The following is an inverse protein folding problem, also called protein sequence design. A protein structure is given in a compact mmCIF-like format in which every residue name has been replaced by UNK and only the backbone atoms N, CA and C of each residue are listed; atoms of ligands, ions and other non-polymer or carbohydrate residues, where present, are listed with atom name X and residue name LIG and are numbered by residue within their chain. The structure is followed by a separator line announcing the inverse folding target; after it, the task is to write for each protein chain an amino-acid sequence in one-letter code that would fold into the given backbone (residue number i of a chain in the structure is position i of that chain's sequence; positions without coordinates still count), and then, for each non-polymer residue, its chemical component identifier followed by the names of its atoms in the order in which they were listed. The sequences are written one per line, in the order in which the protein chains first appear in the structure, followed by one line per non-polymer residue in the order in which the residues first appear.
data_IF_878175845147
#
_entry.id   IF_878175845147
#
_cell.length_a   1.000
_cell.length_b   1.000
_cell.length_c   1.000
_cell.angle_alpha   90.00
_cell.angle_beta   90.00
_cell.angle_gamma   90.00
#
_symmetry.space_group_name_H-M   'P 1'
#
loop_
_entity.id
_entity.type
_entity.pdbx_description
1 polymer ?
#
# COMPACT_ATOMS: atom_id res chain seq x y z
N UNK A 1 19.08 14.41 -9.98
CA UNK A 1 17.53 15.08 -10.04
C UNK A 1 17.77 15.48 -11.53
N UNK A 2 18.82 16.01 -12.18
CA UNK A 2 18.19 16.27 -13.28
C UNK A 2 18.49 15.42 -14.32
N UNK A 3 19.07 14.25 -14.20
CA UNK A 3 18.70 12.93 -15.41
C UNK A 3 17.49 12.92 -14.80
N UNK A 4 16.74 12.40 -13.77
CA UNK A 4 14.97 12.07 -13.69
C UNK A 4 14.36 13.20 -14.35
N UNK A 5 15.09 14.14 -14.40
CA UNK A 5 13.88 15.25 -15.08
C UNK A 5 13.40 14.78 -16.45
N UNK A 6 14.65 14.24 -17.02
CA UNK A 6 15.16 14.00 -18.43
C UNK A 6 14.41 12.74 -19.29
N UNK A 7 14.29 12.02 -17.82
CA UNK A 7 13.80 10.34 -18.00
C UNK A 7 12.58 10.18 -18.43
N UNK A 8 12.37 9.24 -19.08
CA UNK A 8 10.63 8.91 -19.48
C UNK A 8 10.15 8.48 -17.77
N UNK A 9 8.82 9.52 -17.43
CA UNK A 9 8.14 8.64 -16.89
C UNK A 9 7.47 6.72 -16.78
N UNK A 10 7.21 6.90 -15.77
CA UNK A 10 7.32 5.25 -15.58
C UNK A 10 5.18 5.37 -16.06
N UNK A 11 4.58 6.16 -16.03
CA UNK A 11 3.20 5.59 -16.36
C UNK A 11 2.78 6.93 -17.43
N UNK A 12 1.47 6.67 -18.07
CA UNK A 12 1.11 7.84 -19.07
C UNK A 12 0.00 8.81 -18.68
N UNK A 13 0.27 10.25 -18.73
CA UNK A 13 -1.48 10.30 -17.99
C UNK A 13 -2.52 9.77 -18.34
N UNK A 14 -2.69 9.52 -19.67
CA UNK A 14 -4.00 9.40 -20.08
C UNK A 14 -4.29 7.72 -19.63
N UNK A 15 -3.50 7.29 -18.46
CA UNK A 15 -3.57 6.06 -17.62
C UNK A 15 -3.98 6.31 -16.34
N UNK A 16 -3.59 7.50 -15.98
CA UNK A 16 -3.96 7.92 -14.87
C UNK A 16 -5.43 8.16 -14.83
N UNK A 17 -5.86 8.65 -15.69
CA UNK A 17 -7.32 9.18 -16.36
C UNK A 17 -8.00 8.42 -16.22
N UNK A 18 -7.77 6.85 -17.33
CA UNK A 18 -8.45 5.43 -17.19
C UNK A 18 -8.53 5.11 -15.66
N UNK A 19 -7.44 5.72 -14.78
CA UNK A 19 -7.72 4.56 -13.51
C UNK A 19 -8.68 5.82 -13.10
N UNK A 20 -8.89 6.71 -12.62
CA UNK A 20 -9.68 7.65 -12.01
C UNK A 20 -11.00 7.29 -12.30
N UNK A 21 -11.53 7.14 -13.29
CA UNK A 21 -12.48 7.06 -14.25
C UNK A 21 -13.09 5.55 -13.50
N UNK A 22 -12.07 4.23 -13.51
CA UNK A 22 -12.34 3.48 -12.97
C UNK A 22 -12.64 3.53 -11.15
N UNK A 23 -12.00 4.54 -10.49
CA UNK A 23 -11.97 4.31 -9.27
C UNK A 23 -13.72 5.50 -9.10
N UNK A 24 -13.78 6.49 -10.11
CA UNK A 24 -15.13 7.08 -9.43
C UNK A 24 -16.54 5.99 -9.43
N UNK A 25 -16.28 4.84 -10.42
CA UNK A 25 -17.02 3.83 -10.32
C UNK A 25 -17.12 3.09 -9.10
N UNK A 26 -15.48 2.86 -8.07
CA UNK A 26 -15.75 2.41 -6.82
C UNK A 26 -16.41 2.99 -5.75
N UNK A 27 -15.90 4.51 -6.14
CA UNK A 27 -16.31 5.38 -5.26
C UNK A 27 -18.10 5.38 -5.06
N UNK A 28 -18.65 4.95 -5.96
CA UNK A 28 -20.10 4.69 -6.36
C UNK A 28 -20.63 3.53 -5.40
N UNK A 29 -19.71 2.71 -5.51
CA UNK A 29 -20.19 1.49 -3.92
C UNK A 29 -20.19 0.31 -5.80
N UNK A 30 -19.59 0.40 -6.67
CA UNK A 30 -19.70 -0.52 -8.07
C UNK A 30 -18.92 -1.58 -8.45
N UNK A 31 -17.65 -1.26 -7.80
CA UNK A 31 -16.04 -2.08 -7.34
C UNK A 31 -15.70 -1.99 -6.61
N UNK A 32 -14.92 -3.22 -6.17
CA UNK A 32 -13.77 -3.12 -5.24
C UNK A 32 -12.22 -3.16 -5.09
N UNK A 33 -11.55 -2.57 -4.73
CA UNK A 33 -10.07 -2.58 -4.58
C UNK A 33 -9.37 -3.45 -3.65
N UNK A 34 -8.26 -4.82 -4.46
CA UNK A 34 -7.26 -4.91 -3.33
C UNK A 34 -5.83 -4.02 -3.89
N UNK A 35 -5.44 -3.78 -2.79
CA UNK A 35 -4.47 -3.35 -3.39
C UNK A 35 -2.98 -4.12 -2.07
N UNK A 36 -2.14 -4.43 -3.09
CA UNK A 36 -1.15 -5.58 -2.07
C UNK A 36 0.17 -5.56 -2.37
N UNK A 37 0.98 -5.27 -1.62
CA UNK A 37 2.83 -6.25 -2.23
C UNK A 37 3.57 -6.14 -1.22
N UNK A 38 4.82 -5.79 -1.21
CA UNK A 38 5.71 -5.71 -0.06
C UNK A 38 5.51 -4.44 0.31
N UNK A 39 6.12 -5.15 1.97
CA UNK A 39 6.46 -3.29 3.03
C UNK A 39 7.82 -2.61 1.95
N UNK A 40 8.45 -3.12 1.65
CA UNK A 40 10.03 -2.44 1.16
C UNK A 40 10.38 -3.27 0.12
N UNK A 41 10.34 -2.86 -1.15
CA UNK A 41 10.54 -3.61 -2.24
C UNK A 41 12.13 -3.85 -2.14
N UNK A 42 12.66 -5.11 -2.76
CA UNK A 42 13.82 -4.91 -2.86
C UNK A 42 14.21 -4.42 -4.83
N UNK A 43 15.24 -3.25 -4.82
CA UNK A 43 15.73 -2.94 -6.20
C UNK A 43 16.18 -3.86 -6.50
N UNK A 44 17.03 -4.99 -6.03
CA UNK A 44 17.20 -6.02 -7.02
C UNK A 44 16.45 -6.92 -7.69
N UNK A 45 15.11 -7.14 -6.97
CA UNK A 45 13.98 -8.25 -7.17
C UNK A 45 13.32 -7.27 -8.51
N UNK A 46 13.02 -7.23 -9.73
CA UNK A 46 12.87 -7.23 -10.91
C UNK A 46 12.61 -7.64 -12.07
N UNK A 47 13.03 -9.15 -12.05
CA UNK A 47 13.16 -10.15 -12.98
C UNK A 47 11.54 -10.47 -13.39
N UNK A 48 11.58 -11.01 -14.24
CA UNK A 48 10.26 -11.18 -14.82
C UNK A 48 8.98 -11.94 -14.02
N UNK A 49 10.14 -13.28 -13.66
CA UNK A 49 9.53 -14.31 -12.82
C UNK A 49 8.60 -13.68 -11.43
N UNK A 50 9.79 -13.11 -10.52
CA UNK A 50 9.86 -12.31 -9.53
C UNK A 50 8.07 -11.82 -9.72
N UNK A 51 8.52 -10.54 -10.58
CA UNK A 51 7.17 -9.79 -10.77
C UNK A 51 5.96 -10.35 -11.26
N UNK A 52 5.95 -11.80 -12.15
CA UNK A 52 4.55 -12.42 -12.37
C UNK A 52 4.11 -12.74 -11.01
N UNK A 53 5.25 -13.25 -10.21
CA UNK A 53 4.52 -13.72 -8.94
C UNK A 53 3.61 -12.99 -8.50
N UNK A 54 4.64 -12.21 -8.11
CA UNK A 54 3.56 -10.85 -7.35
C UNK A 54 2.27 -10.57 -8.16
N UNK A 55 2.63 -10.57 -9.37
CA UNK A 55 1.08 -10.28 -9.67
C UNK A 55 -0.30 -11.56 -9.59
N UNK A 56 0.60 -12.89 -9.74
CA UNK A 56 -0.26 -13.93 -9.15
C UNK A 56 -0.88 -13.93 -8.06
N UNK A 57 -0.52 -13.25 -6.82
CA UNK A 57 -1.08 -13.04 -5.79
C UNK A 57 -2.18 -11.98 -5.77
N UNK A 58 -2.00 -10.85 -6.14
CA UNK A 58 -3.17 -10.06 -6.82
C UNK A 58 -3.85 -11.10 -7.64
N UNK A 59 -3.99 -11.64 -8.29
CA UNK A 59 -5.27 -12.41 -8.92
C UNK A 59 -5.71 -13.23 -8.05
N UNK A 60 -4.90 -13.89 -7.10
CA UNK A 60 -5.58 -14.90 -5.96
C UNK A 60 -6.38 -14.01 -5.26
N UNK A 61 -5.95 -12.61 -4.86
CA UNK A 61 -6.86 -12.30 -3.71
C UNK A 61 -7.98 -11.32 -4.68
N UNK A 62 -7.65 -10.57 -5.48
CA UNK A 62 -8.70 -10.03 -6.40
C UNK A 62 -10.29 -11.02 -6.89
N UNK A 63 -9.62 -12.42 -7.27
CA UNK A 63 -10.70 -13.23 -7.45
C UNK A 63 -11.74 -13.84 -5.95
N UNK A 64 -10.72 -13.47 -5.13
CA UNK A 64 -11.33 -14.28 -3.63
C UNK A 64 -12.20 -12.97 -3.42
N UNK A 65 -11.68 -11.88 -3.07
CA UNK A 65 -12.42 -10.67 -3.23
C UNK A 65 -13.78 -10.26 -3.83
N UNK A 66 -13.74 -10.74 -5.16
CA UNK A 66 -14.71 -10.74 -5.77
C UNK A 66 -15.67 -11.54 -5.38
N UNK A 67 -15.49 -13.11 -5.67
CA UNK A 67 -16.53 -13.91 -4.88
C UNK A 67 -16.97 -13.80 -3.38
N UNK A 68 -16.36 -12.74 -2.08
CA UNK A 68 -16.67 -12.41 -1.18
C UNK A 68 -17.67 -11.27 -0.93
N UNK A 69 -17.13 -10.25 -2.21
CA UNK A 69 -18.09 -9.00 -2.10
C UNK A 69 -19.18 -8.63 -3.22
N UNK A 70 -18.63 -9.55 -4.33
CA UNK A 70 -20.04 -10.20 -5.09
C UNK A 70 -19.86 -8.91 -6.28
N UNK A 71 -18.58 -7.74 -6.41
CA UNK A 71 -18.56 -6.93 -7.46
C UNK A 71 -17.04 -7.06 -8.01
N UNK A 72 -16.86 -6.12 -9.11
CA UNK A 72 -15.77 -6.93 -9.99
C UNK A 72 -14.54 -5.60 -8.83
N UNK A 73 -13.22 -6.36 -9.33
CA UNK A 73 -12.36 -6.05 -7.97
C UNK A 73 -11.17 -5.67 -8.87
N UNK A 74 -10.80 -3.98 -8.96
CA UNK A 74 -9.57 -3.74 -9.47
C UNK A 74 -8.29 -4.02 -8.75
N UNK A 75 -7.36 -4.64 -9.01
CA UNK A 75 -6.54 -5.33 -8.66
C UNK A 75 -4.98 -3.92 -9.13
N UNK A 76 -4.42 -3.85 -7.94
CA UNK A 76 -3.07 -2.74 -7.84
C UNK A 76 -2.15 -2.80 -6.47
N UNK A 77 -0.69 -3.06 -7.19
CA UNK A 77 0.47 -3.27 -6.42
C UNK A 77 0.84 -2.52 -5.92
N UNK A 78 1.29 -2.90 -4.74
CA UNK A 78 2.67 -1.86 -3.95
C UNK A 78 3.49 -2.61 -4.47
N UNK A 79 3.76 -2.08 -5.79
CA UNK A 79 5.47 -2.03 -6.84
C UNK A 79 5.41 -1.66 -7.56
N UNK A 80 6.99 -1.25 -7.99
CA UNK A 80 7.55 -0.62 -8.32
C UNK A 80 7.74 0.63 -8.08
N UNK A 81 7.84 0.82 -6.92
CA UNK A 81 8.29 2.14 -6.32
C UNK A 81 8.49 2.24 -4.82
N UNK A 82 7.91 0.97 -4.14
CA UNK A 82 8.24 1.19 -2.80
C UNK A 82 9.75 1.14 -2.21
N UNK A 83 10.60 1.78 -2.32
CA UNK A 83 11.62 1.98 -2.15
C UNK A 83 12.31 2.90 -0.88
N UNK A 84 11.27 3.53 -0.46
CA UNK A 84 11.48 4.43 0.60
C UNK A 84 10.36 4.10 1.64
N UNK A 85 10.47 4.01 2.89
CA UNK A 85 10.29 3.54 4.13
C UNK A 85 10.24 4.57 5.27
N UNK A 86 8.80 5.30 6.01
CA UNK A 86 9.14 5.94 7.06
C UNK A 86 9.36 5.20 8.34
N UNK A 87 10.39 5.46 9.03
CA UNK A 87 10.29 4.85 10.68
C UNK A 87 10.07 5.85 11.64
N UNK A 88 9.78 4.87 13.05
CA UNK A 88 9.20 5.72 14.06
C UNK A 88 10.59 5.59 14.88
N UNK A 89 11.67 5.23 14.41
CA UNK A 89 13.10 5.97 15.22
C UNK A 89 14.26 6.18 14.22
N UNK A 90 14.84 7.51 14.42
CA UNK A 90 16.00 7.14 13.82
C UNK A 90 17.06 6.42 13.20
N UNK A 91 17.62 6.21 14.72
CA UNK A 91 18.45 4.83 14.89
C UNK A 91 17.67 3.64 15.53
N UNK A 92 18.66 2.63 15.47
CA UNK A 92 18.50 0.92 16.07
C UNK A 92 19.43 0.08 16.38
N UNK A 93 19.28 -0.24 17.21
CA UNK A 93 20.72 -1.03 18.19
C UNK A 93 20.78 -2.56 17.24
N UNK A 94 21.48 -2.56 16.81
CA UNK A 94 22.26 -4.19 16.17
C UNK A 94 23.42 -4.79 16.52
N UNK A 95 23.27 -5.57 17.53
CA UNK A 95 24.24 -6.11 18.24
C UNK A 95 24.69 -5.08 19.06
N UNK A 96 26.13 -4.75 19.31
CA UNK A 96 26.56 -3.76 20.45
C UNK A 96 26.48 -2.22 19.74
N UNK A 97 25.65 -2.09 18.39
CA UNK A 97 26.57 -0.40 17.64
C UNK A 97 24.54 -0.49 17.60
N UNK A 98 24.66 0.64 17.61
CA UNK A 98 23.63 1.99 17.16
C UNK A 98 24.07 2.60 16.08
N UNK A 99 22.99 2.03 15.07
CA UNK A 99 22.95 2.68 13.77
C UNK A 99 21.70 3.31 13.27
N UNK A 100 21.87 4.39 12.18
CA UNK A 100 20.78 4.67 11.53
C UNK A 100 19.58 2.92 11.14
N UNK A 101 18.78 3.66 11.16
CA UNK A 101 17.74 2.68 10.39
C UNK A 101 17.55 2.22 8.83
N UNK A 102 17.53 1.31 8.83
CA UNK A 102 17.25 1.11 7.14
C UNK A 102 15.95 2.00 6.40
N UNK A 103 15.97 2.29 5.62
CA UNK A 103 14.82 3.53 5.24
C UNK A 103 14.48 3.39 3.69
N UNK A 104 14.88 1.55 3.32
CA UNK A 104 14.17 1.80 1.73
C UNK A 104 15.51 1.65 1.04
N UNK A 105 15.83 1.04 -0.01
CA UNK A 105 16.63 0.74 -0.82
C UNK A 105 17.31 2.26 -1.51
N UNK A 106 16.29 2.68 -1.82
CA UNK A 106 16.99 4.30 -2.62
C UNK A 106 17.50 5.12 -1.76
N UNK A 107 16.90 4.95 -0.57
CA UNK A 107 17.95 5.92 0.35
C UNK A 107 18.99 5.20 1.12
N UNK A 108 19.18 4.13 1.83
CA UNK A 108 20.03 3.49 2.42
C UNK A 108 20.39 2.18 2.23
N UNK A 109 21.52 1.19 2.67
CA UNK A 109 21.59 0.02 2.31
C UNK A 109 20.76 -0.46 3.86
N UNK A 110 20.58 -2.45 3.46
CA UNK A 110 19.90 -2.97 4.73
C UNK A 110 21.25 -3.59 5.39
N UNK A 111 22.45 -3.59 4.98
CA UNK A 111 23.15 -4.27 5.75
C UNK A 111 23.85 -3.49 7.24
N UNK A 112 23.81 -4.21 8.01
CA UNK A 112 24.09 -4.02 9.42
C UNK A 112 25.62 -2.91 10.08
N UNK A 113 25.61 -2.42 8.62
CA UNK A 113 26.95 -1.40 9.29
C UNK A 113 26.58 -0.09 8.75
N UNK A 114 27.78 0.63 9.56
CA UNK A 114 27.37 1.49 9.55
C UNK A 114 27.82 2.90 7.77
N UNK A 115 28.52 2.25 7.22
CA UNK A 115 29.21 2.86 5.85
C UNK A 115 27.70 2.50 4.93
N UNK A 116 26.82 1.13 5.11
CA UNK A 116 25.68 0.94 4.27
C UNK A 116 24.64 1.94 4.51
N UNK A 117 24.53 2.34 6.04
CA UNK A 117 23.43 2.88 6.55
C UNK A 117 23.07 4.42 6.67
N UNK A 118 24.14 4.83 5.51
CA UNK A 118 24.65 6.15 5.02
C UNK A 118 23.51 6.00 4.11
N UNK A 119 22.59 7.64 4.06
CA UNK A 119 22.00 7.89 2.71
C UNK A 119 22.85 7.65 1.69
N UNK A 120 22.62 7.52 1.05
CA UNK A 120 23.72 7.51 -0.92
C UNK A 120 22.33 8.08 -1.95
N UNK A 121 22.34 9.23 -2.16
CA UNK A 121 21.43 10.05 -3.58
C UNK A 121 21.71 9.19 -4.75
N UNK A 122 22.75 8.09 -4.88
CA UNK A 122 22.95 7.34 -6.49
C UNK A 122 21.71 6.21 -6.42
N UNK A 123 21.60 6.09 -5.12
CA UNK A 123 20.40 4.68 -5.02
C UNK A 123 19.22 5.35 -5.52
N UNK A 124 19.23 6.27 -5.71
CA UNK A 124 17.72 6.55 -6.39
C UNK A 124 17.76 6.21 -7.75
N UNK A 125 18.90 6.26 -8.62
CA UNK A 125 18.95 6.46 -10.39
C UNK A 125 18.21 4.46 -10.27
N UNK A 126 19.24 3.92 -9.41
CA UNK A 126 19.05 2.44 -9.28
C UNK A 126 17.33 2.30 -9.17
N UNK A 127 16.60 2.86 -8.41
CA UNK A 127 15.82 2.53 -8.12
C UNK A 127 14.33 2.83 -8.93
N UNK A 128 14.74 3.84 -9.78
CA UNK A 128 14.31 4.16 -11.21
C UNK A 128 14.37 3.32 -11.91
N UNK A 129 15.67 2.87 -12.10
CA UNK A 129 15.82 1.88 -13.58
C UNK A 129 14.94 0.27 -12.94
N UNK A 130 14.93 -0.07 -11.64
CA UNK A 130 14.45 -1.03 -11.29
C UNK A 130 12.86 -1.05 -11.41
N UNK A 131 11.89 0.19 -11.38
CA UNK A 131 10.54 0.78 -11.28
C UNK A 131 10.47 0.47 -12.19
N UNK A 132 11.26 1.03 -13.96
CA UNK A 132 10.68 1.05 -15.06
C UNK A 132 10.80 -0.42 -15.88
N UNK A 133 12.18 -1.10 -15.36
CA UNK A 133 12.26 -2.61 -15.61
C UNK A 133 10.53 -3.27 -15.12
N UNK A 134 10.52 -3.01 -13.78
CA UNK A 134 8.61 -4.04 -13.42
C UNK A 134 7.80 -3.12 -14.37
N UNK A 135 7.77 -1.84 -14.03
CA UNK A 135 6.65 -1.57 -15.16
C UNK A 135 6.80 -2.10 -16.73
N UNK A 136 7.41 -2.34 -17.09
CA UNK A 136 7.46 -3.35 -18.32
C UNK A 136 7.13 -4.86 -18.33
N UNK A 137 7.57 -5.00 -16.96
CA UNK A 137 6.95 -6.51 -16.95
C UNK A 137 5.60 -6.75 -16.81
N UNK A 138 5.48 -5.08 -16.74
CA UNK A 138 3.57 -5.59 -15.85
C UNK A 138 2.92 -5.02 -17.14
N UNK A 139 3.36 -4.55 -18.22
CA UNK A 139 2.92 -4.29 -19.68
C UNK A 139 2.51 -3.17 -19.58
N UNK A 140 3.36 -1.78 -18.60
CA UNK A 140 3.32 -0.46 -18.77
C UNK A 140 4.33 0.12 -19.41
N UNK A 141 4.35 -0.30 -20.86
CA UNK A 141 5.61 0.46 -21.51
C UNK A 141 4.79 1.81 -22.02
N UNK A 142 5.55 3.03 -21.47
CA UNK A 142 4.90 4.09 -21.38
C UNK A 142 5.30 4.65 -23.08
N UNK A 143 6.39 4.24 -23.26
CA UNK A 143 7.26 4.48 -24.75
C UNK A 143 6.88 3.33 -25.79
N UNK A 144 6.44 2.00 -25.62
CA UNK A 144 5.85 1.85 -26.73
C UNK A 144 4.04 2.01 -26.94
N UNK A 145 3.30 3.14 -26.57
CA UNK A 145 2.18 3.38 -26.89
C UNK A 145 1.01 2.01 -26.65
N UNK A 146 1.43 0.53 -25.97
CA UNK A 146 0.45 0.02 -26.04
C UNK A 146 -0.59 0.29 -24.72
N UNK A 147 -1.71 -0.17 -24.83
CA UNK A 147 -3.36 -0.20 -24.48
C UNK A 147 -2.72 -0.76 -23.10
N UNK A 148 -3.48 -0.62 -21.86
CA UNK A 148 -3.33 -1.43 -20.42
C UNK A 148 -4.27 -2.76 -21.14
N UNK A 149 -3.98 -3.83 -20.68
CA UNK A 149 -4.31 -5.28 -20.32
C UNK A 149 -6.14 -5.36 -20.10
N UNK A 150 -7.01 -5.80 -20.26
CA UNK A 150 -7.89 -5.68 -20.21
C UNK A 150 -8.25 -5.97 -18.61
N UNK A 151 -7.47 -6.44 -17.75
CA UNK A 151 -7.27 -6.43 -16.53
C UNK A 151 -6.02 -6.00 -15.92
N UNK A 152 -5.37 -5.01 -15.89
CA UNK A 152 -4.31 -4.64 -15.75
C UNK A 152 -4.28 -4.49 -14.20
N UNK A 153 -2.99 -4.63 -13.78
CA UNK A 153 -2.38 -4.52 -12.67
C UNK A 153 -1.94 -3.40 -12.22
N UNK A 154 -2.40 -2.14 -11.69
CA UNK A 154 -2.40 -0.28 -11.24
C UNK A 154 -0.98 -0.29 -10.21
N UNK A 155 -0.34 0.24 -10.46
CA UNK A 155 1.10 0.44 -9.27
C UNK A 155 0.68 1.77 -8.20
N UNK A 156 1.44 1.75 -7.12
CA UNK A 156 0.76 2.68 -6.62
C UNK A 156 2.34 2.16 -5.09
N UNK A 157 2.48 3.42 -4.55
CA UNK A 157 3.46 3.16 -3.20
C UNK A 157 3.23 4.66 -2.70
N UNK A 158 4.33 4.46 -1.42
CA UNK A 158 4.02 6.05 -0.61
C UNK A 158 5.00 6.81 -1.14
N UNK A 159 4.46 7.95 -1.26
CA UNK A 159 5.36 9.06 -1.82
C UNK A 159 5.93 10.18 -1.22
N UNK A 160 6.72 9.39 -0.90
CA UNK A 160 7.62 9.48 0.56
C UNK A 160 9.23 10.28 0.32
N UNK A 161 9.75 9.81 -0.17
CA UNK A 161 10.92 10.63 -0.70
C UNK A 161 10.91 11.58 -1.80
N UNK A 162 11.21 12.85 -1.13
CA UNK A 162 10.76 14.13 -2.26
C UNK A 162 11.61 14.14 -3.07
N UNK A 163 13.23 13.92 -2.92
CA UNK A 163 14.43 13.89 -4.00
C UNK A 163 13.97 13.24 -5.24
N UNK A 164 13.21 11.83 -5.12
CA UNK A 164 13.02 11.74 -6.28
C UNK A 164 11.45 12.13 -6.94
N UNK A 165 10.56 12.15 -5.82
CA UNK A 165 9.04 11.85 -6.47
C UNK A 165 9.19 13.70 -7.22
N UNK A 166 9.56 14.64 -6.62
CA UNK A 166 9.68 16.11 -7.74
C UNK A 166 10.71 15.79 -8.57
N UNK A 167 11.49 14.82 -8.62
CA UNK A 167 11.94 14.39 -10.13
C UNK A 167 11.55 14.20 -11.17
N UNK A 168 9.86 13.19 -10.44
CA UNK A 168 9.64 12.76 -11.34
C UNK A 168 8.40 13.23 -11.56
N UNK A 169 8.14 15.00 -11.42
CA UNK A 169 6.57 15.49 -11.81
C UNK A 169 7.06 15.56 -13.09
N UNK A 170 5.55 15.32 -13.98
CA UNK A 170 5.79 15.83 -15.51
C UNK A 170 4.26 16.85 -16.05
N UNK A 171 3.92 17.41 -17.18
CA UNK A 171 3.01 17.71 -17.68
C UNK A 171 2.33 16.85 -18.66
N UNK A 172 0.80 17.06 -18.85
CA UNK A 172 0.40 16.78 -19.61
C UNK A 172 0.05 17.49 -20.68
N UNK A 173 -0.74 17.13 -22.29
CA UNK A 173 -0.87 17.93 -23.29
C UNK A 173 -1.48 19.27 -22.92
N UNK A 174 -2.45 18.86 -21.90
CA UNK A 174 -2.92 20.40 -21.10
C UNK A 174 -2.24 21.26 -20.36
N UNK A 175 -1.40 21.20 -20.38
CA UNK A 175 -0.38 21.14 -18.84
C UNK A 175 -0.83 21.43 -17.68
N UNK A 176 -1.11 19.97 -17.79
CA UNK A 176 -1.43 19.53 -16.30
C UNK A 176 -0.61 18.95 -15.70
N UNK A 177 -0.27 18.91 -14.11
CA UNK A 177 0.95 18.29 -13.58
C UNK A 177 0.50 17.11 -13.28
N UNK A 178 1.23 16.12 -13.27
CA UNK A 178 0.92 14.76 -13.07
C UNK A 178 2.66 14.45 -12.00
N UNK A 179 2.25 12.84 -10.74
CA UNK A 179 2.90 12.14 -10.49
C UNK A 179 3.49 11.23 -11.42
N UNK A 180 4.83 10.94 -12.66
CA UNK A 180 5.14 10.07 -13.35
C UNK A 180 6.05 8.91 -12.86
N UNK A 181 5.72 8.96 -11.08
CA UNK A 181 6.48 7.84 -10.61
C UNK A 181 5.84 6.26 -10.34
N UNK A 182 4.10 6.34 -10.12
CA UNK A 182 3.29 5.88 -9.89
C UNK A 182 2.24 6.15 -10.58
N UNK A 183 0.73 5.09 -10.65
CA UNK A 183 -0.39 5.22 -11.11
C UNK A 183 -1.27 6.28 -9.46
N UNK A 184 -1.27 5.71 -8.45
CA UNK A 184 -1.76 6.00 -7.35
C UNK A 184 -0.91 5.86 -6.35
N UNK A 185 -0.35 7.28 -6.39
CA UNK A 185 0.68 7.51 -4.95
C UNK A 185 -0.52 7.71 -3.69
N UNK A 186 0.30 7.04 -2.72
CA UNK A 186 -0.61 7.57 -1.16
C UNK A 186 0.24 8.19 -0.16
N UNK A 187 -0.17 9.11 0.71
CA UNK A 187 0.12 9.46 2.11
C UNK A 187 0.28 9.10 2.96
N UNK A 188 1.51 8.55 3.71
CA UNK A 188 1.57 7.77 4.69
C UNK A 188 1.09 8.33 6.17
N UNK A 189 1.01 8.54 7.60
CA UNK A 189 0.65 8.36 8.48
C UNK A 189 1.28 9.55 8.94
N UNK A 190 3.01 9.53 8.71
CA UNK A 190 3.67 10.48 9.67
C UNK A 190 3.76 11.80 8.65
N UNK A 191 3.36 11.58 7.30
CA UNK A 191 3.18 12.90 6.47
C UNK A 191 2.32 13.40 6.07
N UNK A 192 1.11 12.87 6.82
CA UNK A 192 0.04 13.62 6.38
C UNK A 192 -0.53 15.11 7.21
N UNK A 193 0.44 15.72 7.36
CA UNK A 193 0.02 16.82 8.16
C UNK A 193 -0.24 17.91 6.95
N UNK A 194 -1.50 18.78 6.97
CA UNK A 194 -2.19 19.44 6.06
C UNK A 194 -1.12 20.80 5.36
N UNK A 195 -0.60 20.74 6.47
CA UNK A 195 -0.09 22.22 5.91
C UNK A 195 2.15 21.59 4.95
N UNK A 196 1.99 20.19 5.34
CA UNK A 196 3.27 20.01 5.06
C UNK A 196 3.25 19.60 3.50
N UNK A 197 4.64 19.13 3.05
CA UNK A 197 5.05 19.60 1.35
C UNK A 197 4.87 18.11 1.28
N UNK A 198 4.57 16.60 2.00
CA UNK A 198 3.83 16.03 1.02
C UNK A 198 2.29 16.08 0.66
N UNK A 199 1.52 16.16 1.51
CA UNK A 199 0.08 16.91 0.95
C UNK A 199 -0.47 18.20 -0.04
N UNK A 200 0.89 18.79 -0.04
CA UNK A 200 1.26 20.13 -0.79
C UNK A 200 1.48 19.81 -2.52
N UNK A 201 2.35 18.47 -2.26
CA UNK A 201 2.13 18.00 -3.67
C UNK A 201 0.98 17.06 -4.45
N UNK A 202 1.11 16.27 -3.38
CA UNK A 202 -0.01 15.15 -3.82
C UNK A 202 -1.80 16.31 -4.00
N UNK A 203 -1.67 17.08 -3.43
CA UNK A 203 -3.22 18.36 -3.61
C UNK A 203 -2.69 19.14 -5.56
N UNK A 204 -1.74 19.07 -5.90
CA UNK A 204 -1.69 19.91 -7.36
C UNK A 204 -1.55 18.21 -8.13
N UNK A 205 -1.66 16.93 -8.05
CA UNK A 205 -1.43 16.33 -9.15
C UNK A 205 -2.60 15.84 -9.65
N UNK A 206 -2.43 15.30 -10.93
CA UNK A 206 -3.74 14.54 -11.92
C UNK A 206 -4.66 12.96 -11.16
N UNK A 207 -3.35 12.40 -10.85
CA UNK A 207 -3.27 10.94 -10.37
C UNK A 207 -4.90 11.14 -9.32
N UNK A 208 -5.04 10.27 -9.09
CA UNK A 208 -6.02 9.52 -8.11
C UNK A 208 -4.69 9.70 -6.39
N UNK A 209 -5.34 10.13 -5.48
CA UNK A 209 -4.58 10.09 -4.18
C UNK A 209 -5.02 9.38 -3.36
N UNK A 210 -4.46 8.91 -2.13
CA UNK A 210 -4.70 8.13 -0.92
C UNK A 210 -3.78 8.73 -0.10
N UNK A 211 -4.46 8.59 1.16
CA UNK A 211 -4.04 8.72 2.43
C UNK A 211 -4.24 8.21 3.35
N UNK A 212 -3.64 7.79 4.36
CA UNK A 212 -3.30 6.64 5.12
C UNK A 212 -4.02 7.81 6.80
N UNK A 213 -5.15 6.93 7.27
CA UNK A 213 -5.47 7.18 8.85
C UNK A 213 -5.57 6.50 9.38
N UNK A 214 -4.96 7.23 10.74
CA UNK A 214 -4.83 6.32 12.09
C UNK A 214 -5.63 6.77 12.95
N UNK A 215 -5.79 5.87 13.95
CA UNK A 215 -6.71 5.97 15.14
C UNK A 215 -7.03 7.66 15.40
N UNK A 216 -5.61 7.83 16.03
CA UNK A 216 -5.21 9.28 16.36
C UNK A 216 -5.88 10.40 15.81
N UNK A 217 -6.40 10.61 14.69
CA UNK A 217 -6.43 11.38 13.54
C UNK A 217 -8.20 12.07 14.27
N UNK A 218 -8.25 13.77 14.11
CA UNK A 218 -9.56 14.10 14.58
C UNK A 218 -9.96 14.55 13.65
N UNK A 219 -11.58 14.73 13.87
CA UNK A 219 -12.34 14.95 12.58
C UNK A 219 -12.42 16.33 11.69
N UNK A 220 -11.36 17.37 12.57
CA UNK A 220 -11.05 18.47 11.66
C UNK A 220 -10.20 18.35 11.43
N UNK A 221 -9.13 17.89 11.74
CA UNK A 221 -8.41 17.53 11.11
C UNK A 221 -8.36 16.57 9.69
N UNK A 222 -9.24 15.13 9.90
CA UNK A 222 -9.77 14.95 8.78
C UNK A 222 -10.18 15.26 7.82
N UNK A 223 -10.94 16.58 7.71
CA UNK A 223 -11.69 17.40 6.89
C UNK A 223 -10.94 18.02 6.56
N UNK A 224 -9.82 18.66 7.04
CA UNK A 224 -8.77 19.64 6.32
C UNK A 224 -8.19 19.03 4.87
N UNK A 225 -7.53 17.64 5.49
CA UNK A 225 -7.11 16.87 4.50
C UNK A 225 -7.76 16.30 3.42
N UNK A 226 -9.21 15.94 3.89
CA UNK A 226 -10.24 16.01 2.26
C UNK A 226 -10.23 17.70 1.73
N UNK A 227 -10.22 18.43 2.00
CA UNK A 227 -10.57 19.59 1.77
C UNK A 227 -9.27 20.35 0.70
N UNK A 228 -8.48 19.73 1.21
CA UNK A 228 -7.05 20.49 0.51
C UNK A 228 -7.10 19.27 -0.38
N UNK A 229 -6.85 17.52 -0.58
CA UNK A 229 -7.10 16.67 -1.66
C UNK A 229 -7.60 16.83 -2.82
N UNK A 230 -9.14 16.86 -2.31
CA UNK A 230 -10.06 16.69 -2.93
C UNK A 230 -11.31 17.99 -3.15
N UNK A 231 -10.77 19.32 -3.26
CA UNK A 231 -11.34 20.83 -3.00
C UNK A 231 -12.81 20.65 -3.72
N UNK A 232 -12.70 19.71 -4.49
CA UNK A 232 -13.86 20.11 -6.05
C UNK A 232 -14.90 18.72 -5.53
N UNK A 233 -14.44 17.81 -4.47
CA UNK A 233 -15.42 16.51 -4.28
C UNK A 233 -15.65 15.74 -5.43
N UNK A 234 -14.58 15.15 -6.01
CA UNK A 234 -14.52 14.54 -7.55
C UNK A 234 -14.57 12.90 -6.98
N UNK A 235 -15.23 11.96 -7.22
CA UNK A 235 -15.54 10.75 -7.02
C UNK A 235 -14.24 10.01 -7.71
N UNK A 236 -13.61 9.45 -7.00
CA UNK A 236 -12.19 8.61 -7.39
C UNK A 236 -11.30 9.74 -7.47
N UNK A 237 -11.02 10.55 -6.94
CA UNK A 237 -9.46 11.77 -6.57
C UNK A 237 -9.22 11.12 -5.54
N UNK A 238 -9.92 10.91 -4.34
CA UNK A 238 -9.32 10.63 -3.28
C UNK A 238 -10.42 9.38 -2.32
N UNK A 239 -8.92 8.55 -1.86
CA UNK A 239 -9.37 7.44 -0.49
C UNK A 239 -8.47 7.72 0.22
N UNK A 240 -9.27 7.53 1.64
CA UNK A 240 -8.63 7.32 2.79
C UNK A 240 -8.32 6.16 3.59
N UNK A 241 -7.01 5.60 3.75
CA UNK A 241 -6.78 4.34 4.08
C UNK A 241 -6.42 3.88 5.36
N UNK A 242 -7.77 3.46 6.10
CA UNK A 242 -8.03 3.27 7.45
C UNK A 242 -6.45 2.54 8.04
N UNK A 243 -6.19 2.57 8.89
CA UNK A 243 -5.37 1.92 9.67
C UNK A 243 -5.42 2.29 11.28
N UNK A 244 -6.38 1.46 11.73
CA UNK A 244 -6.79 1.95 13.26
C UNK A 244 -6.11 0.74 14.08
N UNK A 245 -6.26 -0.39 13.86
CA UNK A 245 -6.11 -1.69 14.98
C UNK A 245 -7.40 -1.84 15.00
N UNK A 246 -7.74 -3.33 14.88
CA UNK A 246 -8.48 -4.11 15.29
C UNK A 246 -9.23 -4.03 16.62
N UNK A 247 -8.81 -3.20 17.65
CA UNK A 247 -9.18 -2.99 18.90
C UNK A 247 -9.97 -1.53 18.98
N UNK A 248 -9.45 -0.71 17.66
CA UNK A 248 -9.85 0.56 18.13
C UNK A 248 -10.87 1.01 17.09
N UNK A 249 -10.75 0.00 15.36
CA UNK A 249 -11.25 0.34 14.09
C UNK A 249 -13.07 0.57 14.65
N UNK A 250 -13.64 -0.22 15.60
CA UNK A 250 -15.10 -0.14 15.29
C UNK A 250 -15.68 1.61 16.04
N UNK A 251 -14.72 1.86 17.06
CA UNK A 251 -14.75 3.17 17.89
C UNK A 251 -14.14 4.10 17.26
N UNK A 252 -13.25 3.98 16.82
CA UNK A 252 -12.39 5.44 15.97
C UNK A 252 -13.45 5.41 14.69
N UNK A 253 -13.29 4.86 14.03
CA UNK A 253 -14.04 4.91 12.60
C UNK A 253 -14.79 5.37 11.99
N UNK A 254 -16.31 5.20 12.70
CA UNK A 254 -17.23 5.53 12.43
C UNK A 254 -17.81 7.09 12.54
N UNK A 255 -17.31 7.77 13.19
CA UNK A 255 -17.32 9.25 13.50
C UNK A 255 -16.49 9.92 12.27
N UNK A 256 -15.38 9.82 12.26
CA UNK A 256 -14.97 10.12 10.78
C UNK A 256 -15.29 9.52 9.34
N UNK A 257 -15.93 8.24 9.35
CA UNK A 257 -16.79 8.55 7.97
C UNK A 257 -18.34 8.91 7.89
N UNK A 258 -18.30 9.67 8.77
CA UNK A 258 -19.60 10.45 9.27
C UNK A 258 -19.51 11.67 8.91
N UNK A 259 -18.54 12.18 9.76
CA UNK A 259 -18.19 13.72 9.01
C UNK A 259 -17.87 14.10 7.85
N UNK A 260 -16.70 12.84 6.98
CA UNK A 260 -16.53 13.20 5.68
C UNK A 260 -17.12 12.87 4.79
N UNK A 261 -18.41 12.08 5.01
CA UNK A 261 -19.72 12.43 4.38
C UNK A 261 -20.38 13.41 4.47
N UNK A 262 -20.71 13.55 5.63
CA UNK A 262 -21.72 15.05 6.12
C UNK A 262 -20.63 16.54 5.36
N UNK A 263 -20.01 16.51 4.97
CA UNK A 263 -18.95 17.26 4.36
C UNK A 263 -19.54 17.18 2.94
N UNK A 264 -20.13 15.91 2.57
CA UNK A 264 -19.89 16.04 1.00
C UNK A 264 -18.91 15.16 0.33
N UNK A 265 -17.91 15.15 0.43
CA UNK A 265 -16.51 14.29 0.29
C UNK A 265 -17.33 12.98 -0.64
N UNK A 266 -17.05 12.30 -1.64
CA UNK A 266 -17.37 11.05 -2.21
C UNK A 266 -15.83 10.42 -2.21
N UNK A 267 -15.35 10.08 -0.72
CA UNK A 267 -13.85 9.59 -0.65
C UNK A 267 -14.32 7.59 -0.56
N UNK A 268 -13.47 7.23 -0.87
CA UNK A 268 -13.34 5.72 -1.10
C UNK A 268 -13.06 5.17 0.23
N UNK A 269 -13.25 4.74 0.78
CA UNK A 269 -12.39 3.83 2.10
C UNK A 269 -11.85 2.54 1.79
N UNK A 270 -10.59 2.22 2.15
CA UNK A 270 -9.82 1.21 2.84
C UNK A 270 -9.26 0.61 3.59
N UNK A 271 -9.42 -0.95 3.99
CA UNK A 271 -8.68 -1.01 5.15
C UNK A 271 -7.36 -1.46 5.00
N UNK A 272 -6.43 -0.90 5.72
CA UNK A 272 -4.66 -1.60 6.00
C UNK A 272 -4.77 -1.82 7.34
N UNK A 273 -4.83 -3.32 7.27
CA UNK A 273 -5.38 -3.89 8.66
C UNK A 273 -3.78 -4.70 9.36
N UNK A 274 -3.09 -3.92 8.57
CA UNK A 274 -1.38 -4.36 9.07
C UNK A 274 -1.08 -3.75 9.96
N UNK A 275 -0.95 -2.12 9.67
CA UNK A 275 -0.03 -1.69 10.64
C UNK A 275 -0.28 -0.95 11.93
N UNK A 276 -1.66 -1.33 12.39
CA UNK A 276 -2.27 -0.94 13.62
C UNK A 276 -2.20 -2.37 14.36
N UNK A 277 -1.72 -3.40 14.14
CA UNK A 277 -1.74 -4.86 14.66
C UNK A 277 -0.24 -5.13 14.69
N UNK A 278 0.81 -4.81 14.47
CA UNK A 278 2.12 -4.60 14.55
C UNK A 278 2.78 -5.44 15.91
N UNK A 279 3.21 -6.42 16.56
CA UNK A 279 3.69 -6.77 17.57
C UNK A 279 4.65 -7.77 17.70
N UNK A 280 5.56 -7.52 18.92
CA UNK A 280 6.90 -8.12 18.60
C UNK A 280 7.01 -9.60 18.93
N UNK A 281 7.35 -10.54 18.60
CA UNK A 281 7.40 -11.95 19.32
C UNK A 281 8.14 -11.83 19.58
N UNK A 282 8.51 -13.56 20.92
CA UNK A 282 9.50 -13.92 22.14
C UNK A 282 11.01 -13.56 21.30
N UNK A 283 11.02 -14.04 19.76
CA UNK A 283 12.20 -13.97 18.97
C UNK A 283 13.27 -12.11 18.75
N UNK A 284 11.98 -11.84 18.90
CA UNK A 284 12.49 -10.04 19.07
C UNK A 284 12.03 -9.65 17.25
N UNK A 285 11.48 -10.26 16.27
CA UNK A 285 10.94 -9.67 15.18
C UNK A 285 9.81 -8.91 15.34
N UNK A 286 9.01 -8.32 14.48
CA UNK A 286 8.02 -7.35 14.44
C UNK A 286 7.18 -9.25 13.93
N UNK A 287 5.79 -9.24 14.35
CA UNK A 287 4.79 -9.97 13.77
C UNK A 287 3.43 -9.29 13.62
N UNK A 288 2.39 -9.74 13.03
CA UNK A 288 1.36 -9.37 13.44
C UNK A 288 0.11 -10.88 12.88
N UNK A 289 -1.17 -11.07 13.76
CA UNK A 289 -1.13 -11.68 13.80
C UNK A 289 -2.83 -11.77 12.69
N UNK A 290 -2.67 -13.16 12.12
CA UNK A 290 -3.59 -13.24 11.20
C UNK A 290 -5.07 -12.63 11.77
N UNK A 291 -5.17 -13.47 12.86
CA UNK A 291 -6.55 -13.07 13.25
C UNK A 291 -7.18 -11.67 13.97
N UNK A 292 -6.06 -11.20 13.84
CA UNK A 292 -6.26 -9.65 14.56
C UNK A 292 -6.50 -8.89 13.18
N UNK A 293 -5.51 -9.32 11.94
CA UNK A 293 -5.45 -8.40 11.06
C UNK A 293 -7.21 -9.31 9.96
N UNK A 294 -8.35 -10.26 10.48
CA UNK A 294 -9.27 -10.65 9.88
C UNK A 294 -9.84 -9.90 10.73
N UNK A 295 -9.93 -9.64 12.23
CA UNK A 295 -10.68 -8.93 12.81
C UNK A 295 -11.38 -7.37 12.19
N UNK A 296 -10.03 -7.17 12.08
CA UNK A 296 -9.85 -5.56 11.72
C UNK A 296 -10.73 -5.41 10.36
N UNK A 297 -10.47 -6.25 9.28
CA UNK A 297 -11.15 -6.45 8.07
C UNK A 297 -12.94 -6.22 8.53
N UNK A 298 -12.91 -7.15 9.10
CA UNK A 298 -14.36 -7.12 9.44
C UNK A 298 -15.14 -6.03 9.92
N UNK A 299 -14.18 -5.45 10.87
CA UNK A 299 -15.02 -4.74 11.94
C UNK A 299 -15.18 -3.38 10.98
N UNK A 300 -13.96 -2.84 9.85
CA UNK A 300 -13.59 -1.72 9.18
C UNK A 300 -14.99 -2.09 8.50
N UNK A 301 -15.72 -3.02 7.28
CA UNK A 301 -16.78 -2.80 6.99
C UNK A 301 -18.04 -2.49 7.24
N UNK A 302 -18.01 -3.51 9.01
CA UNK A 302 -19.22 -2.61 9.16
C UNK A 302 -19.28 -1.01 9.61
N UNK A 303 -18.00 -0.87 10.45
CA UNK A 303 -17.93 0.68 10.54
C UNK A 303 -18.27 1.76 9.32
N UNK A 304 -17.81 1.32 8.13
CA UNK A 304 -17.88 2.27 6.77
C UNK A 304 -19.13 2.09 6.77
N UNK A 305 -19.61 1.07 6.38
CA UNK A 305 -21.21 0.95 5.90
C UNK A 305 -22.18 1.00 6.59
N UNK A 306 -22.07 0.77 7.90
CA UNK A 306 -22.72 1.19 9.01
C UNK A 306 -23.28 3.20 9.48
N UNK A 307 -22.00 3.94 8.46
CA UNK A 307 -22.03 5.15 9.08
C UNK A 307 -22.02 6.15 7.24
N UNK A 308 -22.50 5.13 6.49
CA UNK A 308 -22.79 5.75 5.30
C UNK A 308 -21.74 6.02 4.38
N UNK A 309 -20.44 5.47 4.61
CA UNK A 309 -19.50 5.39 3.68
C UNK A 309 -19.62 4.69 2.44
N UNK A 310 -18.78 4.22 1.90
CA UNK A 310 -18.19 3.20 0.78
C UNK A 310 -17.28 2.38 1.22
N UNK A 311 -17.44 1.13 2.09
CA UNK A 311 -16.20 -0.05 2.32
C UNK A 311 -15.77 -0.59 1.02
N UNK A 312 -14.69 -0.29 0.46
CA UNK A 312 -14.49 -0.44 -0.99
C UNK A 312 -12.85 -1.62 -1.08
N UNK A 313 -12.61 -2.04 -0.33
CA UNK A 313 -11.45 -3.02 -0.08
C UNK A 313 -10.38 -2.69 1.04
N UNK A 314 -9.15 -3.43 0.52
CA UNK A 314 -7.81 -3.93 1.32
C UNK A 314 -6.65 -3.42 0.76
N UNK A 315 -5.97 -3.07 1.79
CA UNK A 315 -4.48 -2.47 1.20
C UNK A 315 -3.73 -3.53 2.34
N UNK A 316 -2.65 -4.57 1.89
CA UNK A 316 -1.95 -5.65 2.18
C UNK A 316 -0.42 -5.51 1.88
N UNK A 317 -0.20 -5.68 3.37
CA UNK A 317 1.20 -6.14 2.78
C UNK A 317 1.88 -7.96 3.11
N UNK A 318 1.99 -8.43 1.29
CA UNK A 318 2.02 -9.59 1.03
C UNK A 318 3.37 -9.69 0.42
N UNK A 319 3.48 -11.11 0.58
CA UNK A 319 4.48 -11.63 -0.78
C UNK A 319 4.24 -12.86 -1.28
N UNK A 320 4.86 -13.26 -2.19
CA UNK A 320 4.68 -14.84 -2.84
C UNK A 320 4.96 -15.62 -2.50
N UNK A 321 5.93 -15.41 -1.74
CA UNK A 321 6.62 -16.76 -0.78
C UNK A 321 6.04 -17.18 0.26
N UNK A 322 6.21 -18.01 0.73
CA UNK A 322 6.10 -19.23 2.02
C UNK A 322 6.56 -18.80 3.17
N UNK A 323 6.30 -17.59 3.97
CA UNK A 323 7.00 -16.39 4.69
C UNK A 323 6.10 -17.13 6.05
N UNK A 324 7.08 -16.85 7.55
CA UNK A 324 6.43 -16.94 8.48
C UNK A 324 6.34 -15.83 9.59
N UNK A 325 6.82 -14.61 8.68
CA UNK A 325 6.83 -13.49 8.94
C UNK A 325 5.61 -13.09 10.05
N UNK A 326 4.47 -13.00 9.52
CA UNK A 326 2.83 -13.09 10.32
C UNK A 326 2.64 -14.72 10.59
N UNK A 327 1.78 -14.74 11.87
CA UNK A 327 1.02 -16.01 11.97
C UNK A 327 -0.03 -16.09 12.31
N UNK A 328 -0.78 -17.20 12.58
CA UNK A 328 -2.35 -17.59 12.54
C UNK A 328 -3.05 -16.79 14.09
N UNK A 329 -2.50 -17.34 15.14
CA UNK A 329 -2.97 -16.45 16.44
C UNK A 329 -1.65 -16.64 17.34
N UNK A 330 -1.70 -16.40 18.07
CA UNK A 330 -1.06 -16.01 19.50
C UNK A 330 -0.36 -17.40 19.81
N UNK A 331 -0.79 -18.69 19.56
CA UNK A 331 -0.03 -19.73 19.86
C UNK A 331 0.90 -20.05 19.11
N UNK A 332 1.57 -19.58 17.80
CA UNK A 332 1.85 -19.51 16.41
C UNK A 332 3.15 -18.96 16.80
N UNK A 333 3.46 -18.37 17.54
CA UNK A 333 4.23 -16.90 17.91
C UNK A 333 6.03 -17.70 17.59
N UNK A 334 6.03 -18.68 18.61
CA UNK A 334 7.57 -19.09 18.46
C UNK A 334 7.73 -19.43 16.83
N UNK A 335 6.91 -19.80 15.86
CA UNK A 335 7.08 -19.67 14.74
C UNK A 335 7.62 -19.18 13.66
N UNK A 336 7.55 -17.60 14.23
CA UNK A 336 7.54 -16.39 13.37
C UNK A 336 9.63 -16.63 12.93
N UNK A 337 10.44 -17.06 13.56
CA UNK A 337 11.51 -17.10 13.21
C UNK A 337 12.13 -17.82 12.28
N UNK A 338 11.12 -18.73 11.81
CA UNK A 338 11.17 -20.01 11.03
C UNK A 338 11.49 -19.32 9.41
N UNK A 339 10.92 -18.45 8.83
CA UNK A 339 11.49 -17.62 7.66
C UNK A 339 10.79 -16.50 7.30
N UNK A 340 11.89 -15.74 7.73
CA UNK A 340 11.66 -14.14 7.81
C UNK A 340 12.33 -13.43 6.92
N UNK A 341 11.58 -13.06 5.63
CA UNK A 341 12.61 -12.18 5.05
C UNK A 341 12.45 -11.03 4.22
N UNK A 342 11.45 -10.58 4.92
CA UNK A 342 11.66 -9.33 4.70
C UNK A 342 12.37 -8.02 5.25
N UNK A 343 12.24 -7.39 4.57
CA UNK A 343 13.53 -5.99 4.27
C UNK A 343 12.75 -5.10 5.72
N UNK A 344 11.67 -5.08 5.93
CA UNK A 344 11.29 -4.02 7.33
C UNK A 344 9.97 -4.54 8.21
N UNK A 345 8.65 -4.48 7.72
CA UNK A 345 7.72 -4.87 8.37
C UNK A 345 7.37 -6.36 7.83
N UNK A 346 6.03 -7.06 9.13
CA UNK A 346 5.81 -8.27 8.51
C UNK A 346 4.93 -8.35 7.26
N UNK A 347 5.26 -9.88 6.75
CA UNK A 347 4.06 -9.57 5.13
C UNK A 347 3.43 -11.05 5.27
N UNK A 348 1.88 -11.18 4.83
CA UNK A 348 1.36 -11.92 4.42
C UNK A 348 1.69 -12.98 4.01
N UNK A 349 1.96 -14.01 4.04
CA UNK A 349 2.24 -14.78 2.79
C UNK A 349 0.81 -15.33 1.75
N UNK A 350 0.63 -16.01 0.78
CA UNK A 350 -0.17 -15.74 0.02
C UNK A 350 -1.77 -16.40 0.67
N UNK A 351 -1.37 -17.20 1.46
CA UNK A 351 -2.98 -17.96 2.25
C UNK A 351 -3.56 -17.22 3.28
N UNK A 352 -2.14 -16.71 4.24
CA UNK A 352 -2.76 -15.85 5.05
C UNK A 352 -3.25 -14.41 4.39
N UNK A 353 -3.11 -13.87 3.34
CA UNK A 353 -3.47 -12.96 2.77
C UNK A 353 -4.85 -13.52 2.24
N UNK A 354 -4.73 -14.74 1.53
CA UNK A 354 -6.37 -15.24 1.42
C UNK A 354 -7.40 -15.59 2.32
N UNK A 355 -6.50 -15.28 3.95
CA UNK A 355 -7.70 -15.48 4.90
C UNK A 355 -8.22 -13.82 5.12
N UNK A 356 -7.13 -12.90 4.87
CA UNK A 356 -7.62 -11.67 5.34
C UNK A 356 -8.30 -11.16 4.57
N UNK A 357 -8.90 -11.68 3.38
CA UNK A 357 -9.71 -11.44 1.94
C UNK A 357 -10.70 -11.85 2.39
N UNK A 358 -10.89 -12.99 2.97
CA UNK A 358 -12.36 -13.55 3.31
C UNK A 358 -12.93 -12.65 4.50
N UNK A 359 -12.27 -12.85 5.07
CA UNK A 359 -13.10 -12.08 6.06
C UNK A 359 -13.83 -10.56 5.93
N UNK A 360 -13.75 -10.32 4.45
CA UNK A 360 -14.80 -9.51 4.07
C UNK A 360 -16.41 -9.40 4.01
N UNK A 361 -16.46 -11.32 3.84
CA UNK A 361 -17.74 -11.50 3.91
C UNK A 361 -18.06 -11.84 4.95
N UNK A 362 -17.19 -11.62 6.42
CA UNK A 362 -17.68 -11.90 7.49
C UNK A 362 -17.13 -13.41 8.18
N UNK A 363 -16.97 -14.12 7.29
CA UNK A 363 -16.54 -15.36 7.54
C UNK A 363 -15.03 -15.40 8.55
N UNK A 364 -15.01 -16.49 9.53
CA UNK A 364 -13.69 -16.59 9.80
C UNK A 364 -12.84 -16.93 9.39
N UNK A 365 -11.53 -16.57 9.85
CA UNK A 365 -10.32 -16.64 8.91
C UNK A 365 -10.08 -18.23 8.99
N UNK A 366 -9.49 -18.55 8.04
CA UNK A 366 -9.41 -19.96 7.53
C UNK A 366 -8.05 -20.42 8.30
N UNK A 367 -8.65 -21.43 9.11
CA UNK A 367 -6.95 -22.05 10.03
C UNK A 367 -5.87 -22.55 9.16
N UNK A 368 -4.69 -22.37 9.43
CA UNK A 368 -3.40 -23.07 8.79
C UNK A 368 -3.80 -23.90 8.69
N UNK A 369 -3.89 -25.26 9.72
CA UNK A 369 -4.28 -26.52 9.13
C UNK A 369 -4.81 -26.55 8.16
N UNK A 370 -6.06 -26.15 7.67
CA UNK A 370 -6.63 -26.76 6.43
C UNK A 370 -6.03 -26.27 5.18
N UNK A 371 -4.84 -25.69 5.33
CA UNK A 371 -3.95 -26.12 3.99
C UNK A 371 -2.38 -26.73 4.80
N UNK A 372 -2.58 -28.38 4.26
CA UNK A 372 -1.93 -29.31 4.51
C UNK A 372 -1.11 -29.55 3.57
N UNK A 373 0.03 -29.25 3.57
CA UNK A 373 1.45 -29.23 2.96
C UNK A 373 2.40 -30.20 3.21
N UNK A 374 1.73 -30.57 4.75
CA UNK A 374 2.55 -31.57 5.45
C UNK A 374 2.48 -33.07 4.95
N UNK A 375 1.37 -33.07 4.40
CA UNK A 375 1.43 -34.94 4.50
C UNK A 375 0.91 -35.38 3.25
N UNK A 376 1.57 -35.04 2.55
CA UNK A 376 1.85 -36.19 1.08
C UNK A 376 3.38 -36.76 1.46
N UNK A 377 3.10 -37.73 2.08
CA UNK A 377 4.01 -39.11 2.37
C UNK A 377 4.01 -39.49 0.98
#
# INVERSE_FOLDING_TARGET
QAYLRGSPALIRAGDILALRATLARVARGEALVVQCGDCAEDMDDHHAENVARKAAVLELLAGALRLAGRRPVIRVGRIAGQYAKPRSKPHEQVGEQTLPVYRGDMVNGREAHAEQRRADPQRILKGYAAARNIMRHLGWDAASGQEANASPVWTSHEMLLLDYELSMLREDEQRRVYLGSTHWPWIGERTRQVDGAHVALLAEVLNPVACKVGPEIGRXQLLALCERLDPRREPGRLTLIARMGAQKVGERLPPLVEAVRAAGHPVIWLSDPMHGNTIVAPCGNKTRLVRSIAEEVAAFRLAVSGSGGVAAGLHLETTPDDVTECVADSSGLHQVXRHYTSLCDPRLNPWQALSAVMAWSGAEAIPSATFPLETVA
#
